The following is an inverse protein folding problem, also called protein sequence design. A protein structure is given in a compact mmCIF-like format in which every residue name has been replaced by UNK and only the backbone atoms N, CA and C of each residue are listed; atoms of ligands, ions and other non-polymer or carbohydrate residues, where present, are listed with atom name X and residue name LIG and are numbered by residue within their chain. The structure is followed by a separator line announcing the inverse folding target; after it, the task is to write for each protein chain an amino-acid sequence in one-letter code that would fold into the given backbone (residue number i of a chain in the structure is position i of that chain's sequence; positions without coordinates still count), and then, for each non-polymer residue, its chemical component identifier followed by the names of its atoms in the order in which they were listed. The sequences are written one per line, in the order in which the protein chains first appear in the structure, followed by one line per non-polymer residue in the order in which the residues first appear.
data_IF_352428074848
#
_entry.id   IF_352428074848
#
_cell.length_a   1.000
_cell.length_b   1.000
_cell.length_c   1.000
_cell.angle_alpha   90.00
_cell.angle_beta   90.00
_cell.angle_gamma   90.00
#
_symmetry.space_group_name_H-M   'P 1'
#
loop_
_entity.id
_entity.type
_entity.pdbx_description
1 polymer ?
#
# COMPACT_ATOMS: atom_id res chain seq x y z
N UNK A 1 5.78 1.24 30.88
CA UNK A 1 5.46 1.54 29.23
C UNK A 1 5.03 0.16 28.49
N UNK A 2 5.95 -0.16 28.74
CA UNK A 2 5.73 -1.72 27.38
C UNK A 2 4.82 -2.76 27.60
N UNK A 3 5.06 -3.60 29.39
CA UNK A 3 3.77 -3.78 29.92
C UNK A 3 2.43 -3.64 29.95
N UNK A 4 2.31 -2.11 29.66
CA UNK A 4 1.10 -1.25 29.53
C UNK A 4 0.26 -1.31 28.10
N UNK A 5 1.30 -1.40 27.39
CA UNK A 5 1.00 -1.27 26.05
C UNK A 5 0.21 -2.34 25.33
N UNK A 6 1.54 -3.35 25.74
CA UNK A 6 1.24 -5.24 24.95
C UNK A 6 -0.29 -5.55 26.23
N UNK A 7 -0.65 -4.89 27.62
CA UNK A 7 -1.65 -5.31 28.26
C UNK A 7 -2.77 -4.91 27.59
N UNK A 8 -3.12 -3.29 27.34
CA UNK A 8 -3.77 -2.76 26.88
C UNK A 8 -4.22 -3.71 25.35
N UNK A 9 -3.49 -3.48 24.57
CA UNK A 9 -4.03 -4.48 23.11
C UNK A 9 -4.73 -5.34 23.56
N UNK A 10 -3.91 -6.26 24.45
CA UNK A 10 -4.69 -7.72 24.96
C UNK A 10 -5.94 -7.50 25.46
N UNK A 11 -6.51 -6.88 26.25
CA UNK A 11 -7.49 -6.35 26.59
C UNK A 11 -8.44 -5.88 25.77
N UNK A 12 -8.25 -4.81 24.99
CA UNK A 12 -8.84 -5.05 23.56
C UNK A 12 -9.36 -6.19 22.80
N UNK A 13 -8.63 -7.14 22.08
CA UNK A 13 -9.01 -8.11 22.23
C UNK A 13 -9.92 -8.59 22.57
N UNK A 14 -9.60 -8.42 23.73
CA UNK A 14 -10.55 -9.91 25.01
C UNK A 14 -11.74 -9.20 25.01
N UNK A 15 -12.38 -7.95 24.87
CA UNK A 15 -13.39 -7.01 25.08
C UNK A 15 -14.25 -7.18 23.68
N UNK A 16 -13.33 -7.41 22.33
CA UNK A 16 -13.84 -7.29 21.58
C UNK A 16 -14.25 -9.28 21.20
N UNK A 17 -13.75 -9.77 21.33
CA UNK A 17 -14.13 -11.36 21.57
C UNK A 17 -15.40 -11.31 22.23
N UNK A 18 -15.75 -11.06 23.93
CA UNK A 18 -16.73 -11.24 24.67
C UNK A 18 -17.85 -10.35 23.95
N UNK A 19 -17.89 -9.30 23.37
CA UNK A 19 -18.77 -9.02 22.54
C UNK A 19 -19.41 -9.01 21.50
N UNK A 20 -18.37 -10.09 20.48
CA UNK A 20 -18.72 -10.78 19.59
C UNK A 20 -19.32 -12.08 19.50
N UNK A 21 -19.42 -12.69 20.87
CA UNK A 21 -19.61 -13.85 21.86
C UNK A 21 -21.22 -13.41 22.02
N UNK A 22 -21.31 -12.63 22.77
CA UNK A 22 -22.36 -12.05 23.12
C UNK A 22 -23.61 -11.63 22.38
N UNK A 23 -22.98 -11.25 21.06
CA UNK A 23 -23.79 -10.95 19.68
C UNK A 23 -24.28 -11.98 18.90
N UNK A 24 -23.75 -13.63 19.35
CA UNK A 24 -24.36 -14.34 18.38
C UNK A 24 -23.21 -14.42 17.33
N UNK A 25 -22.36 -13.93 17.39
CA UNK A 25 -21.75 -13.70 15.83
C UNK A 25 -20.61 -15.18 15.79
N UNK A 26 -21.27 -16.86 15.44
CA UNK A 26 -20.03 -17.62 15.46
C UNK A 26 -19.23 -17.70 14.17
N UNK A 27 -17.59 -17.49 14.51
CA UNK A 27 -16.82 -17.33 13.19
C UNK A 27 -15.81 -16.19 14.00
N UNK A 28 -15.88 -15.63 14.99
CA UNK A 28 -14.47 -14.62 15.25
C UNK A 28 -14.26 -15.61 16.17
N UNK A 29 -13.00 -16.47 15.75
CA UNK A 29 -11.91 -17.04 16.39
C UNK A 29 -10.72 -15.97 15.98
N UNK A 30 -10.33 -15.17 17.11
CA UNK A 30 -9.49 -14.43 16.89
C UNK A 30 -8.02 -14.98 16.40
N UNK A 31 -7.88 -14.64 15.21
CA UNK A 31 -6.77 -15.34 14.66
C UNK A 31 -5.24 -14.53 15.07
N UNK A 32 -4.72 -15.03 15.98
CA UNK A 32 -3.21 -15.12 16.19
C UNK A 32 -2.61 -15.26 15.60
N UNK A 33 -2.09 -13.92 14.31
CA UNK A 33 -0.71 -13.98 13.37
C UNK A 33 -1.64 -13.82 12.13
N UNK A 34 -1.27 -12.67 11.71
CA UNK A 34 -1.81 -12.65 10.10
C UNK A 34 -1.98 -10.54 10.50
N UNK A 35 -1.51 -9.74 11.02
CA UNK A 35 -2.15 -9.13 11.69
C UNK A 35 -2.57 -8.81 12.76
N UNK A 36 -2.56 -9.54 14.16
CA UNK A 36 -2.79 -9.05 15.20
C UNK A 36 -1.60 -9.37 16.19
N UNK A 37 -2.25 -8.74 17.37
CA UNK A 37 -1.02 -8.63 18.49
C UNK A 37 0.60 -8.89 19.01
N UNK A 38 0.82 -10.02 17.51
CA UNK A 38 2.44 -9.99 17.20
C UNK A 38 2.92 -9.02 17.03
N UNK A 39 2.27 -8.68 15.73
CA UNK A 39 3.14 -7.35 14.80
C UNK A 39 2.93 -5.95 15.49
N UNK A 40 1.77 -5.73 16.43
CA UNK A 40 1.73 -4.88 17.09
C UNK A 40 2.80 -4.50 18.29
N UNK A 41 2.92 -5.97 19.21
CA UNK A 41 4.03 -6.25 20.20
C UNK A 41 5.19 -5.83 19.45
N UNK A 42 5.59 -6.37 18.05
CA UNK A 42 7.07 -6.34 17.49
C UNK A 42 7.08 -4.83 17.09
N UNK A 43 6.52 -3.77 15.99
CA UNK A 43 6.50 -2.56 16.12
C UNK A 43 6.52 -1.89 16.85
N UNK A 44 5.67 -1.99 18.83
CA UNK A 44 6.10 -1.54 19.65
C UNK A 44 7.14 -1.95 20.45
N UNK A 45 7.79 -2.96 20.32
CA UNK A 45 8.96 -2.89 20.78
C UNK A 45 10.28 -2.11 19.79
N UNK A 46 10.02 -2.31 18.53
CA UNK A 46 10.64 -1.41 17.36
C UNK A 46 11.12 0.23 18.27
N UNK A 47 9.50 0.48 18.28
CA UNK A 47 9.59 1.98 18.26
C UNK A 47 9.56 2.33 20.06
N UNK A 48 9.73 1.69 20.77
CA UNK A 48 10.06 1.57 22.20
C UNK A 48 11.60 2.09 22.30
N UNK A 49 12.52 0.72 21.48
CA UNK A 49 13.75 1.07 21.57
C UNK A 49 14.37 2.20 20.55
N UNK A 50 13.50 2.70 19.40
CA UNK A 50 13.95 3.88 19.00
C UNK A 50 13.80 5.24 19.95
N UNK A 51 12.83 5.04 20.52
CA UNK A 51 12.42 6.95 21.98
C UNK A 51 13.50 6.36 22.61
N UNK A 52 13.49 5.33 23.06
CA UNK A 52 14.98 5.14 24.97
C UNK A 52 15.86 5.52 23.67
N UNK A 53 16.76 5.17 22.67
CA UNK A 53 17.77 6.16 22.34
C UNK A 53 17.71 7.62 22.23
N UNK A 54 16.41 7.92 21.61
CA UNK A 54 16.06 9.70 21.00
C UNK A 54 16.02 10.14 22.39
N UNK A 55 15.68 9.76 23.33
CA UNK A 55 15.44 9.94 25.07
C UNK A 55 16.79 10.38 25.24
N UNK A 56 17.68 9.19 25.36
CA UNK A 56 19.18 8.63 26.02
C UNK A 56 19.84 9.84 24.99
N UNK A 57 19.59 9.87 23.75
CA UNK A 57 21.03 10.70 22.84
C UNK A 57 20.12 12.87 23.79
N UNK A 58 18.63 12.80 23.95
CA UNK A 58 18.74 13.99 24.07
C UNK A 58 19.50 14.27 25.59
N UNK A 59 19.16 13.81 26.15
CA UNK A 59 19.76 13.29 27.81
C UNK A 59 21.17 13.87 27.81
N UNK A 60 21.84 13.22 26.96
CA UNK A 60 23.06 13.32 26.97
C UNK A 60 23.56 14.40 26.28
N UNK A 61 22.98 14.90 25.04
CA UNK A 61 23.10 16.08 24.84
C UNK A 61 22.96 17.21 25.83
N UNK A 62 21.86 17.53 26.68
CA UNK A 62 21.48 18.50 27.77
C UNK A 62 22.63 18.55 28.57
N UNK A 63 22.97 17.02 29.10
CA UNK A 63 24.31 16.98 30.10
C UNK A 63 25.68 17.39 29.80
N UNK A 64 25.82 17.56 28.27
CA UNK A 64 27.29 17.85 27.87
C UNK A 64 27.11 19.59 27.79
N UNK A 65 26.28 20.31 27.28
CA UNK A 65 25.52 21.42 27.71
C UNK A 65 25.37 21.97 29.43
N UNK A 66 25.45 21.55 30.19
CA UNK A 66 26.08 21.79 31.62
C UNK A 66 27.15 21.72 31.96
N UNK A 67 28.03 20.53 31.51
CA UNK A 67 29.21 20.53 32.39
C UNK A 67 30.00 21.47 31.49
N UNK A 68 30.39 22.22 32.05
CA UNK A 68 31.86 23.32 31.31
C UNK A 68 32.93 22.73 31.09
N UNK A 69 33.63 23.21 30.14
CA UNK A 69 34.92 22.27 29.36
C UNK A 69 35.70 22.10 30.53
N UNK A 70 36.16 20.79 30.04
CA UNK A 70 37.69 20.72 30.80
C UNK A 70 38.79 21.39 30.39
N UNK A 71 39.43 21.83 31.28
CA UNK A 71 40.71 22.96 30.95
C UNK A 71 41.71 21.95 30.59
N UNK A 72 42.79 22.71 29.59
CA UNK A 72 43.95 22.34 28.42
C UNK A 72 44.78 21.07 29.07
N UNK A 73 45.45 20.46 28.66
CA UNK A 73 46.54 19.65 28.86
C UNK A 73 47.75 20.38 28.17
N UNK A 74 48.87 20.48 29.34
CA UNK A 74 50.03 21.07 29.04
C UNK A 74 51.33 21.36 30.10
N UNK A 75 52.36 20.18 29.88
CA UNK A 75 53.23 20.89 29.84
C UNK A 75 54.29 19.96 31.46
N UNK A 76 55.29 19.14 31.20
CA UNK A 76 55.74 18.80 31.60
C UNK A 76 57.06 19.64 32.57
N UNK A 77 57.17 19.12 33.59
CA UNK A 77 58.27 18.63 34.95
C UNK A 77 58.57 19.24 36.45
N UNK A 78 58.60 18.07 37.01
CA UNK A 78 59.51 18.12 38.35
C UNK A 78 59.21 18.55 39.34
N UNK A 79 58.69 18.23 40.33
CA UNK A 79 59.60 18.31 41.93
C UNK A 79 58.76 17.66 43.39
N UNK A 80 59.33 16.94 44.11
CA UNK A 80 58.91 16.20 45.39
C UNK A 80 58.57 17.14 46.24
N UNK A 81 58.01 15.95 47.26
CA UNK A 81 57.63 16.30 48.65
C UNK A 81 55.86 16.54 49.26
N UNK A 82 55.57 15.40 49.93
CA UNK A 82 55.38 14.94 51.22
C UNK A 82 54.67 15.73 52.13
N UNK A 83 53.75 14.96 52.97
CA UNK A 83 52.97 15.20 53.89
C UNK A 83 51.32 15.20 53.55
N UNK A 84 50.48 15.18 54.21
CA UNK A 84 50.34 14.48 55.94
C UNK A 84 48.65 15.06 55.67
N UNK A 85 47.74 14.10 55.97
CA UNK A 85 46.90 14.04 57.17
C UNK A 85 45.91 14.90 57.41
N UNK A 86 44.50 13.90 58.03
CA UNK A 86 43.64 14.70 58.59
C UNK A 86 42.53 15.45 57.47
N UNK A 87 40.86 14.88 57.90
CA UNK A 87 40.55 14.68 59.15
C UNK A 87 39.25 15.55 59.12
N UNK A 88 37.89 15.09 59.76
CA UNK A 88 36.79 15.77 60.30
C UNK A 88 35.42 15.38 59.30
N UNK A 89 34.66 14.72 59.53
CA UNK A 89 33.74 14.47 60.23
C UNK A 89 32.64 15.54 60.70
N UNK A 90 31.56 15.04 60.02
CA UNK A 90 29.99 15.66 60.17
C UNK A 90 29.18 16.32 61.51
N UNK A 91 28.66 17.10 60.51
CA UNK A 91 27.12 16.80 61.27
C UNK A 91 25.84 17.46 59.98
N UNK A 92 25.26 16.76 59.55
CA UNK A 92 24.11 15.78 60.53
C UNK A 92 23.27 17.20 60.87
N UNK A 93 21.75 17.01 59.78
CA UNK A 93 20.36 17.08 59.98
C UNK A 93 19.30 16.81 58.92
N UNK A 94 18.67 15.63 59.08
CA UNK A 94 18.33 15.10 57.72
C UNK A 94 16.71 15.41 57.70
N UNK A 95 15.94 15.77 56.52
CA UNK A 95 14.28 15.60 56.39
C UNK A 95 14.45 15.55 54.67
N UNK A 96 13.29 14.53 54.54
CA UNK A 96 12.57 14.30 53.41
C UNK A 96 13.27 13.69 51.96
N UNK A 97 13.48 11.82 52.44
CA UNK A 97 13.12 11.31 51.28
C UNK A 97 11.81 11.04 50.81
N UNK A 98 11.02 11.19 49.76
CA UNK A 98 9.61 10.55 49.24
C UNK A 98 8.77 11.59 48.64
N UNK A 99 9.41 11.79 47.39
CA UNK A 99 8.17 12.67 46.58
C UNK A 99 8.92 13.41 45.18
N UNK A 100 9.17 12.45 44.16
CA UNK A 100 9.57 12.87 43.52
C UNK A 100 9.02 11.72 42.38
N UNK A 101 8.86 10.85 42.56
CA UNK A 101 8.84 9.23 41.40
C UNK A 101 7.15 9.31 40.86
N UNK A 102 6.10 9.67 41.63
CA UNK A 102 4.87 9.90 41.37
C UNK A 102 4.30 10.82 40.38
N UNK A 103 4.89 12.02 40.04
CA UNK A 103 4.21 13.62 39.27
C UNK A 103 4.79 12.77 37.97
N UNK A 104 5.57 12.35 37.51
CA UNK A 104 5.86 12.15 36.12
C UNK A 104 5.09 10.38 35.36
N UNK A 105 4.53 10.00 36.35
CA UNK A 105 3.43 8.91 36.13
C UNK A 105 2.06 9.47 35.23
N UNK A 106 1.84 10.16 35.40
CA UNK A 106 0.49 10.87 35.19
C UNK A 106 0.33 11.80 33.38
N UNK A 107 1.35 12.41 33.64
CA UNK A 107 1.80 13.22 32.03
C UNK A 107 2.17 11.97 30.82
N UNK A 108 2.66 11.27 31.35
CA UNK A 108 2.81 9.62 30.19
C UNK A 108 1.53 8.91 29.97
N UNK A 109 0.18 8.86 31.18
CA UNK A 109 -0.69 8.14 30.50
C UNK A 109 -2.08 9.02 30.07
N UNK A 110 -1.96 10.28 30.21
CA UNK A 110 -2.32 11.29 29.56
C UNK A 110 -1.65 11.59 27.76
N UNK A 111 -0.74 11.50 27.54
CA UNK A 111 -0.06 11.39 25.88
C UNK A 111 -0.73 9.95 25.77
N UNK A 112 -0.33 8.75 26.41
CA UNK A 112 -0.67 7.18 26.01
C UNK A 112 -2.15 7.28 25.87
N UNK A 113 -3.62 8.00 26.08
CA UNK A 113 -4.52 7.99 25.92
C UNK A 113 -5.32 8.95 24.84
N UNK A 114 -4.13 10.06 24.83
CA UNK A 114 -4.69 10.73 23.13
C UNK A 114 -4.16 10.30 22.12
N UNK A 115 -3.04 9.51 22.17
CA UNK A 115 -2.32 8.66 21.11
C UNK A 115 -3.67 7.00 21.02
N UNK A 116 -3.96 6.21 21.81
CA UNK A 116 -4.72 5.65 21.97
C UNK A 116 -6.27 6.04 21.52
N UNK A 117 -6.67 6.99 21.96
CA UNK A 117 -8.03 7.54 21.24
C UNK A 117 -7.46 8.19 19.59
N UNK A 118 -6.73 8.74 19.40
CA UNK A 118 -5.70 9.03 18.00
C UNK A 118 -6.17 7.84 16.98
N UNK A 119 -5.67 7.00 17.58
CA UNK A 119 -5.34 5.68 16.44
C UNK A 119 -7.03 4.62 16.82
N UNK A 120 -7.51 5.03 17.47
CA UNK A 120 -9.17 4.30 17.40
C UNK A 120 -10.01 5.34 16.44
N UNK A 121 -9.68 6.86 16.63
CA UNK A 121 -10.55 7.86 15.58
C UNK A 121 -10.13 7.33 14.36
N UNK A 122 -8.74 6.53 13.49
CA UNK A 122 -8.56 6.48 12.70
C UNK A 122 -8.65 5.21 11.97
N UNK A 123 -8.65 4.48 12.87
CA UNK A 123 -8.92 3.47 12.52
C UNK A 123 -10.82 3.29 12.56
N UNK A 124 -11.86 3.99 12.98
CA UNK A 124 -12.97 4.53 13.05
C UNK A 124 -13.03 5.24 11.78
N UNK A 125 -11.76 6.01 10.95
CA UNK A 125 -12.07 6.58 9.40
C UNK A 125 -11.58 5.66 8.92
N UNK A 126 -10.91 4.48 8.98
CA UNK A 126 -10.91 3.46 7.89
C UNK A 126 -12.12 2.41 8.06
N UNK A 127 -12.82 2.67 9.20
CA UNK A 127 -13.65 1.17 9.37
C UNK A 127 -14.99 1.93 9.51
N UNK A 128 -15.01 3.33 9.36
CA UNK A 128 -16.52 3.69 9.74
C UNK A 128 -17.39 3.04 9.58
N UNK A 129 -18.95 3.98 9.52
CA UNK A 129 -20.06 3.31 8.76
C UNK A 129 -20.41 3.09 7.85
N UNK A 130 -20.23 1.89 7.03
CA UNK A 130 -20.08 1.42 5.58
C UNK A 130 -21.46 2.15 5.19
N UNK A 131 -21.32 3.53 4.54
CA UNK A 131 -22.04 3.63 3.10
C UNK A 131 -22.42 2.75 2.49
N UNK A 132 -23.43 2.71 1.68
CA UNK A 132 -23.91 1.48 0.94
C UNK A 132 -23.25 1.49 -0.78
N UNK A 133 -22.60 0.26 -0.69
CA UNK A 133 -21.91 0.64 -2.38
C UNK A 133 -23.43 -0.32 -3.40
N UNK A 134 -23.36 1.21 -4.14
CA UNK A 134 -24.53 0.99 -5.13
C UNK A 134 -24.46 0.25 -6.20
N UNK A 135 -24.50 -1.26 -5.95
CA UNK A 135 -24.99 -2.17 -7.37
C UNK A 135 -25.19 -1.62 -8.20
N UNK A 136 -24.56 -1.79 -9.46
CA UNK A 136 -25.47 -1.59 -10.63
C UNK A 136 -25.39 -0.88 -11.84
N UNK A 137 -26.19 0.43 -11.22
CA UNK A 137 -27.23 1.54 -11.64
C UNK A 137 -26.58 2.39 -12.56
N UNK A 138 -25.42 2.93 -11.45
CA UNK A 138 -25.07 4.53 -11.04
C UNK A 138 -23.88 4.29 -12.27
N UNK A 139 -23.62 5.45 -13.44
CA UNK A 139 -23.17 5.94 -13.62
C UNK A 139 -22.32 7.05 -13.83
N UNK A 140 -21.34 7.36 -13.14
CA UNK A 140 -20.58 8.75 -12.61
C UNK A 140 -20.12 9.20 -14.41
N UNK A 141 -20.55 10.74 -14.46
CA UNK A 141 -19.58 11.17 -15.61
C UNK A 141 -18.87 12.21 -15.28
N UNK A 142 -17.65 12.35 -15.33
CA UNK A 142 -16.40 13.04 -15.24
C UNK A 142 -16.60 14.18 -16.93
N UNK A 143 -16.76 15.50 -16.35
CA UNK A 143 -17.11 16.74 -17.19
C UNK A 143 -15.88 17.40 -16.81
N UNK A 144 -15.08 18.19 -17.49
CA UNK A 144 -14.11 19.67 -17.13
C UNK A 144 -15.17 20.78 -16.67
N UNK A 145 -14.09 21.58 -16.39
CA UNK A 145 -14.67 23.23 -15.76
C UNK A 145 -15.38 23.72 -16.79
N UNK A 146 -14.95 23.55 -18.44
CA UNK A 146 -16.34 24.39 -19.45
C UNK A 146 -17.12 23.60 -19.95
N UNK A 147 -17.33 22.42 -18.97
CA UNK A 147 -18.43 21.69 -18.94
C UNK A 147 -18.41 20.17 -19.88
N UNK A 148 -17.23 20.39 -20.83
CA UNK A 148 -16.75 19.01 -21.81
C UNK A 148 -16.64 17.89 -21.47
N UNK A 149 -17.52 16.58 -22.15
CA UNK A 149 -17.02 15.45 -21.26
C UNK A 149 -15.58 14.80 -21.03
N UNK A 150 -15.31 14.20 -19.93
CA UNK A 150 -13.91 13.84 -20.51
C UNK A 150 -14.00 12.37 -20.10
N UNK A 151 -14.75 11.56 -19.03
CA UNK A 151 -14.83 10.15 -18.89
C UNK A 151 -16.22 9.48 -18.48
N UNK A 152 -16.51 8.44 -18.21
CA UNK A 152 -17.38 7.81 -17.34
C UNK A 152 -16.97 6.37 -16.74
N UNK A 153 -18.10 5.83 -15.38
CA UNK A 153 -17.23 4.83 -14.49
C UNK A 153 -18.78 4.66 -13.96
N UNK A 154 -18.80 3.30 -13.75
CA UNK A 154 -19.09 3.00 -12.63
C UNK A 154 -19.00 2.81 -10.86
N UNK A 155 -17.76 2.90 -10.83
CA UNK A 155 -17.06 3.02 -9.91
C UNK A 155 -17.47 4.78 -9.16
N UNK A 156 -17.77 4.81 -8.09
CA UNK A 156 -17.92 6.24 -7.64
C UNK A 156 -16.88 7.26 -7.66
N UNK A 157 -17.21 8.38 -8.06
CA UNK A 157 -16.23 9.69 -7.95
C UNK A 157 -16.24 10.05 -6.89
N UNK A 158 -15.06 11.02 -6.43
CA UNK A 158 -14.95 11.79 -5.28
C UNK A 158 -13.92 12.84 -5.34
N UNK A 159 -14.70 14.34 -4.94
CA UNK A 159 -13.31 14.85 -4.87
C UNK A 159 -11.90 14.24 -4.71
N UNK A 160 -10.68 15.01 -5.47
CA UNK A 160 -9.38 14.60 -5.55
C UNK A 160 -9.37 13.63 -6.09
N UNK A 161 -10.42 12.38 -6.59
CA UNK A 161 -10.18 11.64 -7.61
C UNK A 161 -9.25 12.24 -8.88
N UNK A 162 -8.64 11.56 -9.32
CA UNK A 162 -7.52 11.96 -10.83
C UNK A 162 -7.76 10.96 -11.79
N UNK A 163 -8.06 11.53 -12.82
CA UNK A 163 -8.10 10.71 -14.15
C UNK A 163 -6.85 10.97 -15.37
N UNK A 164 -6.18 10.03 -15.72
CA UNK A 164 -5.09 10.39 -16.98
C UNK A 164 -6.20 9.33 -17.72
N UNK A 165 -6.09 10.58 -19.04
CA UNK A 165 -6.61 9.87 -20.24
C UNK A 165 -5.75 9.25 -21.31
N UNK A 166 -6.54 8.51 -22.29
CA UNK A 166 -5.66 7.95 -23.14
C UNK A 166 -4.63 8.95 -23.53
N UNK A 167 -4.19 10.25 -23.84
CA UNK A 167 -3.49 11.43 -24.39
C UNK A 167 -2.98 11.90 -23.16
N UNK A 168 -2.42 10.90 -22.04
CA UNK A 168 -1.98 11.29 -20.72
C UNK A 168 -2.01 12.86 -20.56
N UNK A 169 -3.44 13.11 -20.70
CA UNK A 169 -3.85 14.53 -19.65
C UNK A 169 -3.91 14.04 -18.45
N UNK A 170 -3.92 14.99 -17.47
CA UNK A 170 -4.63 14.59 -16.02
C UNK A 170 -5.66 15.50 -15.95
N UNK A 171 -6.42 14.86 -15.21
CA UNK A 171 -7.81 15.80 -14.61
C UNK A 171 -7.74 15.39 -13.07
N UNK A 172 -7.90 16.30 -12.35
CA UNK A 172 -8.72 16.04 -11.32
C UNK A 172 -10.26 16.60 -10.67
N UNK A 173 -11.00 15.92 -9.96
CA UNK A 173 -12.31 15.77 -9.47
C UNK A 173 -12.13 16.91 -8.58
N UNK A 174 -12.88 18.32 -8.89
CA UNK A 174 -12.52 19.28 -7.87
C UNK A 174 -13.91 19.45 -7.08
N UNK A 175 -15.06 18.64 -7.14
CA UNK A 175 -16.69 18.45 -6.94
C UNK A 175 -17.41 17.30 -7.94
N UNK A 176 -18.28 16.97 -6.60
CA UNK A 176 -19.18 15.74 -7.10
C UNK A 176 -20.57 16.43 -7.07
N UNK A 177 -21.37 16.42 -7.97
CA UNK A 177 -22.81 17.20 -7.89
C UNK A 177 -23.69 15.85 -8.76
N UNK A 178 -24.67 15.25 -7.59
CA UNK A 178 -25.11 13.79 -7.85
C UNK A 178 -24.40 12.93 -8.90
N UNK A 179 -24.74 12.46 -10.04
CA UNK A 179 -23.38 11.73 -10.84
C UNK A 179 -22.51 12.35 -11.67
N UNK A 180 -22.47 13.51 -11.55
CA UNK A 180 -21.26 14.51 -12.07
C UNK A 180 -19.85 14.64 -11.73
N UNK A 181 -18.82 14.38 -11.83
CA UNK A 181 -18.02 14.76 -10.96
C UNK A 181 -17.19 15.82 -12.06
N UNK A 182 -16.91 17.45 -11.66
CA UNK A 182 -16.25 18.73 -12.16
C UNK A 182 -14.87 18.09 -11.89
N UNK A 183 -14.47 18.34 -12.95
CA UNK A 183 -12.83 17.64 -13.26
C UNK A 183 -11.85 19.36 -13.60
N UNK A 184 -10.70 19.99 -12.92
CA UNK A 184 -10.10 20.79 -13.26
C UNK A 184 -8.71 19.89 -14.60
N UNK A 185 -8.82 20.24 -15.36
CA UNK A 185 -8.00 20.19 -16.40
C UNK A 185 -6.17 20.40 -16.28
N UNK A 186 -5.71 19.63 -15.53
CA UNK A 186 -3.93 19.79 -14.88
C UNK A 186 -3.14 19.41 -16.07
N UNK A 187 -3.21 19.32 -17.65
CA UNK A 187 -2.09 19.36 -18.84
C UNK A 187 -1.80 18.10 -18.61
N UNK A 188 -1.38 18.08 -19.69
CA UNK A 188 -0.43 16.46 -20.24
C UNK A 188 0.87 16.40 -19.11
N UNK A 189 0.79 15.40 -19.17
CA UNK A 189 1.94 14.22 -17.72
C UNK A 189 2.51 13.56 -18.59
N UNK A 190 3.85 13.59 -18.80
CA UNK A 190 4.94 12.90 -19.45
C UNK A 190 4.60 11.51 -19.40
N UNK A 191 4.67 10.30 -20.11
CA UNK A 191 4.71 9.03 -20.13
C UNK A 191 6.08 8.80 -19.43
N UNK A 192 5.98 7.89 -18.12
CA UNK A 192 7.11 7.58 -17.48
C UNK A 192 8.06 6.82 -18.58
N UNK A 193 9.46 7.32 -18.54
CA UNK A 193 10.16 6.09 -19.57
C UNK A 193 10.89 5.10 -18.46
N UNK A 194 10.26 4.07 -19.05
CA UNK A 194 10.92 3.13 -18.28
C UNK A 194 12.81 3.10 -17.99
N UNK A 195 13.27 3.65 -18.80
CA UNK A 195 14.87 4.10 -18.47
C UNK A 195 15.22 4.93 -17.72
N UNK A 196 14.44 5.65 -16.99
CA UNK A 196 14.54 6.79 -15.82
C UNK A 196 14.86 6.08 -14.21
N UNK A 197 14.91 5.13 -13.96
CA UNK A 197 14.84 4.41 -12.75
C UNK A 197 15.76 3.61 -12.47
N UNK A 198 17.12 4.51 -13.14
CA UNK A 198 18.38 3.02 -12.85
C UNK A 198 19.40 4.80 -12.11
N UNK A 199 19.14 5.45 -12.02
CA UNK A 199 20.26 6.82 -11.97
C UNK A 199 20.08 8.09 -10.52
N UNK A 200 18.60 7.95 -9.73
CA UNK A 200 18.17 9.23 -8.92
C UNK A 200 18.33 8.88 -7.40
N UNK A 201 17.93 7.28 -7.09
CA UNK A 201 18.28 6.76 -5.42
C UNK A 201 19.75 6.24 -5.19
N UNK A 202 20.61 5.80 -6.02
CA UNK A 202 22.04 6.33 -5.68
C UNK A 202 22.45 7.97 -4.91
N UNK A 203 22.10 8.34 -3.78
CA UNK A 203 22.71 8.96 -3.44
C UNK A 203 23.83 8.78 -2.70
N UNK A 204 24.70 9.39 -2.60
CA UNK A 204 26.30 9.09 -2.20
C UNK A 204 26.16 8.52 -0.34
N UNK A 205 26.36 7.44 -0.55
CA UNK A 205 26.22 6.90 0.93
C UNK A 205 27.18 6.06 0.88
N UNK A 206 28.61 6.27 1.55
CA UNK A 206 29.99 5.74 1.74
C UNK A 206 29.35 4.54 2.80
N UNK A 207 30.31 3.19 2.01
CA UNK A 207 29.62 1.61 2.81
C UNK A 207 30.43 1.63 3.91
N UNK A 208 29.12 1.75 5.08
CA UNK A 208 29.51 1.54 6.42
C UNK A 208 28.79 0.14 6.87
N UNK A 209 29.69 -0.91 7.26
CA UNK A 209 29.33 -2.45 8.09
C UNK A 209 29.04 -1.69 9.52
N UNK A 210 28.26 -2.95 10.04
CA UNK A 210 28.64 -3.08 11.15
C UNK A 210 29.78 -2.90 12.36
N UNK A 211 29.95 -1.75 12.53
CA UNK A 211 31.79 -1.36 13.60
C UNK A 211 32.47 -0.27 13.72
N UNK A 212 31.66 0.67 12.46
CA UNK A 212 31.74 2.39 12.57
C UNK A 212 30.88 3.22 13.66
N UNK A 213 32.11 4.07 13.45
CA UNK A 213 31.10 4.58 15.15
C UNK A 213 30.66 6.29 14.20
N UNK A 214 30.57 6.32 12.72
CA UNK A 214 29.75 7.09 12.57
C UNK A 214 28.23 6.24 11.27
N UNK A 215 27.79 5.61 12.07
CA UNK A 215 26.87 4.73 11.15
C UNK A 215 25.43 5.85 12.01
N UNK A 216 24.95 6.87 10.73
CA UNK A 216 23.55 7.65 10.70
C UNK A 216 22.76 6.57 10.78
N UNK A 217 21.65 6.27 12.13
CA UNK A 217 19.91 5.88 11.70
C UNK A 217 19.09 5.38 10.01
N UNK A 218 20.08 6.29 9.81
CA UNK A 218 19.40 6.02 7.69
C UNK A 218 20.34 5.15 7.61
N UNK A 219 21.66 4.69 7.22
CA UNK A 219 22.51 3.93 7.01
C UNK A 219 22.09 2.50 7.74
N UNK A 220 21.91 2.60 8.96
CA UNK A 220 21.10 1.16 9.39
C UNK A 220 20.09 0.64 9.26
N UNK A 221 19.13 1.51 9.09
CA UNK A 221 18.15 1.16 8.28
C UNK A 221 18.03 0.63 6.60
N UNK A 222 18.83 1.46 6.21
CA UNK A 222 19.51 1.10 4.87
C UNK A 222 20.11 -0.56 4.70
N UNK A 223 21.07 -0.94 5.59
CA UNK A 223 22.05 -2.13 6.15
C UNK A 223 20.66 -2.97 6.48
N UNK A 224 19.90 -3.04 7.04
CA UNK A 224 18.58 -3.61 7.46
C UNK A 224 17.83 -4.27 6.64
N UNK A 225 16.91 -3.32 5.66
CA UNK A 225 16.53 -3.65 4.67
C UNK A 225 17.16 -4.24 3.35
N UNK A 226 18.64 -4.45 3.35
CA UNK A 226 19.34 -5.60 2.63
C UNK A 226 19.37 -6.51 2.83
N UNK A 227 19.58 -6.84 4.43
CA UNK A 227 20.18 -8.10 5.29
C UNK A 227 18.78 -8.90 5.23
N UNK A 228 17.39 -8.10 5.64
CA UNK A 228 16.38 -8.80 5.62
C UNK A 228 15.50 -8.80 3.81
N UNK A 229 16.07 -8.18 2.92
CA UNK A 229 15.70 -7.93 1.74
C UNK A 229 16.77 -8.74 0.85
N UNK A 230 17.38 -9.96 1.41
CA UNK A 230 18.88 -10.21 1.29
C UNK A 230 18.84 -11.33 -0.19
N UNK A 231 19.15 -10.75 -1.54
CA UNK A 231 19.66 -11.59 -2.25
C UNK A 231 19.28 -10.77 -3.52
N UNK A 232 20.11 -10.01 -4.52
CA UNK A 232 20.19 -10.31 -6.16
C UNK A 232 21.04 -11.72 -6.24
N UNK A 233 20.08 -12.67 -6.62
CA UNK A 233 20.77 -14.08 -6.59
C UNK A 233 19.74 -13.58 -7.92
N UNK A 234 20.30 -13.95 -9.38
CA UNK A 234 19.91 -14.71 -10.17
C UNK A 234 19.33 -16.36 -10.22
N UNK A 235 17.54 -15.99 -9.94
CA UNK A 235 17.18 -17.18 -9.69
C UNK A 235 17.03 -18.01 -11.79
N UNK A 236 17.92 -18.18 -11.87
CA UNK A 236 17.69 -19.08 -13.03
C UNK A 236 17.16 -20.09 -13.06
N UNK A 237 16.22 -20.29 -13.72
CA UNK A 237 15.02 -21.40 -13.76
C UNK A 237 13.66 -21.20 -13.14
N UNK A 238 13.42 -20.19 -12.53
CA UNK A 238 12.19 -20.26 -12.02
C UNK A 238 11.33 -18.84 -12.53
N UNK A 239 10.55 -18.91 -13.48
CA UNK A 239 9.63 -17.78 -14.08
C UNK A 239 9.27 -16.63 -13.18
N UNK A 240 8.74 -15.72 -13.49
CA UNK A 240 8.27 -14.48 -12.33
C UNK A 240 6.71 -14.68 -12.07
N UNK A 241 6.77 -14.81 -10.64
CA UNK A 241 5.12 -15.32 -10.18
C UNK A 241 4.08 -14.32 -10.52
N UNK A 242 2.85 -14.55 -10.93
CA UNK A 242 1.93 -12.99 -11.52
C UNK A 242 0.54 -13.99 -11.00
N UNK A 243 0.24 -13.84 -9.82
CA UNK A 243 -0.99 -13.78 -9.38
C UNK A 243 -2.46 -13.38 -9.95
N UNK A 244 -3.15 -13.56 -10.32
CA UNK A 244 -4.18 -13.15 -10.87
C UNK A 244 -5.62 -13.51 -9.94
N UNK A 245 -6.31 -13.08 -9.67
CA UNK A 245 -7.86 -13.14 -8.89
C UNK A 245 -8.48 -12.37 -9.90
N UNK A 246 -9.95 -12.40 -8.87
CA UNK A 246 -10.75 -11.99 -9.19
C UNK A 246 -11.90 -11.54 -7.47
N UNK A 247 -12.02 -10.20 -7.29
CA UNK A 247 -12.71 -10.28 -6.20
C UNK A 247 -14.59 -9.94 -6.75
N UNK A 248 -14.66 -9.17 -7.71
CA UNK A 248 -16.09 -9.62 -8.47
C UNK A 248 -16.31 -10.84 -9.31
N UNK A 249 -16.22 -12.53 -8.89
CA UNK A 249 -16.15 -13.74 -9.74
C UNK A 249 -17.64 -13.64 -10.70
N UNK A 250 -18.21 -13.19 -10.52
CA UNK A 250 -19.77 -13.17 -10.67
C UNK A 250 -19.99 -12.31 -12.57
N UNK A 251 -19.13 -11.52 -12.41
CA UNK A 251 -19.15 -10.37 -13.42
C UNK A 251 -19.12 -11.40 -15.06
N UNK A 252 -19.95 -10.97 -16.10
CA UNK A 252 -20.14 -11.49 -17.16
C UNK A 252 -20.24 -10.55 -18.20
N UNK A 253 -20.43 -11.53 -19.30
CA UNK A 253 -20.23 -10.02 -20.53
C UNK A 253 -22.06 -10.42 -21.47
N UNK A 254 -22.88 -9.89 -21.57
CA UNK A 254 -24.06 -10.12 -21.99
C UNK A 254 -23.99 -10.97 -23.16
N UNK A 255 -23.08 -9.84 -24.58
CA UNK A 255 -23.01 -10.66 -25.48
C UNK A 255 -22.73 -12.63 -25.95
N UNK A 256 -22.02 -12.09 -24.85
CA UNK A 256 -21.05 -13.91 -25.20
C UNK A 256 -21.94 -14.66 -24.36
N UNK A 257 -22.08 -14.33 -22.70
CA UNK A 257 -22.37 -15.55 -21.76
C UNK A 257 -24.27 -15.12 -21.74
N UNK A 258 -24.67 -14.23 -22.35
CA UNK A 258 -26.55 -14.24 -22.21
C UNK A 258 -26.68 -13.32 -20.65
N UNK A 259 -25.74 -13.04 -19.83
CA UNK A 259 -25.97 -11.95 -18.60
C UNK A 259 -25.06 -11.26 -18.22
N UNK A 260 -25.37 -10.09 -17.50
CA UNK A 260 -23.69 -9.28 -17.02
C UNK A 260 -23.41 -9.79 -15.75
N UNK A 261 -24.47 -10.94 -14.88
CA UNK A 261 -24.00 -11.26 -13.95
C UNK A 261 -24.21 -12.99 -14.14
N UNK A 262 -23.47 -13.71 -13.34
CA UNK A 262 -23.72 -15.25 -13.65
C UNK A 262 -22.81 -15.43 -11.73
N UNK A 263 -23.82 -15.79 -11.52
CA UNK A 263 -23.72 -16.65 -9.82
C UNK A 263 -22.88 -17.71 -10.04
N UNK A 264 -21.70 -17.61 -9.07
CA UNK A 264 -20.13 -18.19 -9.24
C UNK A 264 -19.08 -17.54 -9.70
N UNK A 265 -18.58 -18.31 -10.75
CA UNK A 265 -17.43 -18.30 -12.17
C UNK A 265 -18.29 -17.48 -13.34
N UNK A 266 -18.22 -15.89 -13.47
CA UNK A 266 -18.88 -15.84 -14.45
C UNK A 266 -17.77 -15.86 -15.88
N UNK A 267 -18.18 -14.99 -16.83
CA UNK A 267 -17.00 -14.91 -17.88
C UNK A 267 -15.86 -14.07 -17.12
N UNK A 268 -15.74 -13.54 -16.71
CA UNK A 268 -14.46 -12.40 -16.00
C UNK A 268 -13.14 -13.93 -15.52
N UNK A 269 -13.44 -14.91 -15.06
CA UNK A 269 -12.94 -16.03 -14.55
C UNK A 269 -12.02 -16.32 -16.52
N UNK A 270 -13.08 -16.80 -16.84
CA UNK A 270 -12.31 -16.95 -18.45
C UNK A 270 -11.50 -15.50 -19.27
N UNK A 271 -12.04 -14.55 -19.12
CA UNK A 271 -10.82 -12.96 -19.17
C UNK A 271 -9.51 -13.47 -18.70
N UNK A 272 -9.64 -14.01 -17.26
CA UNK A 272 -8.44 -14.45 -16.31
C UNK A 272 -7.49 -15.41 -16.99
N UNK A 273 -8.80 -16.27 -17.13
CA UNK A 273 -7.80 -17.57 -17.57
C UNK A 273 -6.73 -17.31 -19.44
N UNK A 274 -7.38 -16.42 -20.23
CA UNK A 274 -6.97 -15.78 -21.45
C UNK A 274 -5.73 -15.08 -20.73
N UNK A 275 -5.48 -13.84 -19.97
CA UNK A 275 -4.37 -13.54 -19.47
C UNK A 275 -3.32 -14.68 -19.06
N UNK A 276 -3.85 -15.37 -18.14
CA UNK A 276 -2.93 -16.49 -17.58
C UNK A 276 -1.93 -16.96 -18.41
N UNK A 277 -2.36 -17.30 -19.11
CA UNK A 277 -2.02 -18.09 -21.06
C UNK A 277 -1.08 -17.65 -21.44
N UNK A 278 -0.85 -16.36 -21.68
CA UNK A 278 -0.28 -15.20 -22.38
C UNK A 278 0.46 -15.28 -21.39
N UNK A 279 0.82 -14.43 -20.42
CA UNK A 279 1.53 -14.19 -19.37
C UNK A 279 2.21 -15.93 -19.22
N UNK A 280 1.95 -16.62 -18.89
CA UNK A 280 2.79 -17.62 -19.06
C UNK A 280 3.54 -18.31 -20.70
N UNK A 281 3.01 -17.67 -21.72
CA UNK A 281 3.85 -17.49 -22.73
C UNK A 281 4.84 -16.75 -22.82
N UNK A 282 4.84 -15.78 -22.01
CA UNK A 282 5.81 -14.74 -21.47
C UNK A 282 6.73 -15.22 -20.45
N UNK A 283 6.60 -16.52 -20.24
CA UNK A 283 7.61 -17.09 -19.00
C UNK A 283 7.22 -16.49 -17.92
N UNK A 284 6.52 -16.38 -17.57
CA UNK A 284 5.70 -16.22 -16.17
C UNK A 284 5.31 -17.52 -15.42
N UNK A 285 5.30 -17.67 -14.07
CA UNK A 285 4.58 -19.06 -13.38
C UNK A 285 3.37 -18.09 -12.87
N UNK A 286 2.31 -18.08 -13.02
CA UNK A 286 0.73 -17.85 -13.10
C UNK A 286 0.08 -18.80 -12.18
N UNK A 287 -0.49 -18.11 -10.76
CA UNK A 287 -1.03 -18.46 -10.35
C UNK A 287 -2.48 -17.69 -10.38
N UNK A 288 -3.41 -18.03 -11.08
CA UNK A 288 -4.83 -17.86 -11.28
C UNK A 288 -5.76 -18.39 -10.28
N UNK A 289 -6.11 -17.83 -9.50
CA UNK A 289 -6.79 -18.12 -8.16
C UNK A 289 -8.52 -17.85 -8.61
N UNK A 290 -8.83 -19.15 -8.66
CA UNK A 290 -10.44 -18.99 -8.91
C UNK A 290 -11.42 -19.13 -7.51
N UNK A 291 -10.97 -19.11 -6.54
CA UNK A 291 -11.18 -19.06 -5.34
C UNK A 291 -12.73 -17.89 -5.15
N UNK A 292 -14.18 -17.92 -5.02
CA UNK A 292 -15.16 -17.29 -5.30
C UNK A 292 -15.43 -16.40 -3.73
N UNK A 293 -15.40 -15.33 -4.49
CA UNK A 293 -15.62 -13.94 -3.22
C UNK A 293 -17.36 -13.42 -3.35
N UNK A 294 -17.98 -14.48 -3.59
CA UNK A 294 -19.41 -14.13 -3.60
C UNK A 294 -20.38 -13.71 -1.95
N UNK A 295 -20.99 -12.58 -2.03
CA UNK A 295 -21.43 -12.25 -2.97
C UNK A 295 -20.56 -10.86 -3.49
N UNK A 296 -21.52 -10.59 -5.00
CA UNK A 296 -21.01 -9.63 -5.50
C UNK A 296 -21.55 -8.27 -4.33
N UNK A 297 -20.41 -7.50 -3.49
CA UNK A 297 -21.44 -6.86 -2.55
C UNK A 297 -19.33 -6.11 -1.94
N UNK A 298 -19.25 -5.02 -1.39
CA UNK A 298 -18.19 -4.73 -0.66
C UNK A 298 -17.31 -5.90 -0.02
N UNK A 299 -18.34 -6.86 0.85
CA UNK A 299 -17.75 -7.82 1.12
C UNK A 299 -16.36 -8.78 0.16
N UNK A 300 -16.81 -8.31 -0.65
CA UNK A 300 -15.66 -9.47 -1.86
C UNK A 300 -14.39 -8.82 -2.15
N UNK A 301 -14.08 -7.52 -1.59
CA UNK A 301 -12.94 -7.16 -1.86
C UNK A 301 -11.69 -7.55 -0.31
N UNK A 302 -13.02 -7.81 0.68
CA UNK A 302 -12.57 -8.38 2.16
C UNK A 302 -12.53 -9.83 1.87
N UNK A 303 -12.98 -10.61 1.44
CA UNK A 303 -12.70 -12.01 0.86
C UNK A 303 -11.65 -12.20 0.06
N UNK A 304 -11.60 -11.43 -0.94
CA UNK A 304 -10.28 -11.90 -1.88
C UNK A 304 -9.27 -11.41 -1.64
N UNK A 305 -9.00 -10.41 -0.19
CA UNK A 305 -7.93 -10.60 0.44
C UNK A 305 -7.39 -11.32 0.94
N UNK A 306 -7.90 -12.13 1.70
CA UNK A 306 -7.75 -13.53 2.31
C UNK A 306 -7.00 -14.50 1.09
N UNK A 307 -7.49 -14.42 0.27
CA UNK A 307 -6.53 -15.28 -1.00
C UNK A 307 -5.97 -14.31 -1.42
N UNK A 308 -5.29 -13.49 -2.01
CA UNK A 308 -4.30 -12.50 -2.17
C UNK A 308 -3.18 -12.90 -0.95
N UNK A 309 -3.53 -12.93 0.48
CA UNK A 309 -2.77 -13.24 1.33
C UNK A 309 -2.17 -14.31 1.73
N UNK A 310 -2.91 -15.45 1.12
CA UNK A 310 -2.86 -17.02 1.00
C UNK A 310 -1.25 -17.27 0.08
N UNK A 311 -1.08 -16.36 -0.80
CA UNK A 311 -0.47 -16.43 -1.57
C UNK A 311 0.88 -15.39 -1.73
N UNK A 312 1.18 -14.67 -0.68
CA UNK A 312 1.87 -13.55 -0.64
C UNK A 312 3.42 -14.42 -0.28
N UNK A 313 3.37 -15.65 0.33
CA UNK A 313 4.89 -16.70 0.47
C UNK A 313 4.93 -17.20 -1.10
N UNK A 314 4.61 -16.90 -2.09
CA UNK A 314 5.02 -17.09 -3.09
C UNK A 314 5.72 -16.34 -4.08
N UNK A 315 5.69 -14.75 -3.34
CA UNK A 315 6.20 -13.85 -3.93
C UNK A 315 5.69 -13.63 -5.07
N UNK A 316 4.35 -13.18 -5.30
CA UNK A 316 4.11 -12.34 -6.75
C UNK A 316 4.55 -11.29 -7.05
N UNK A 317 5.39 -11.25 -7.97
CA UNK A 317 5.97 -10.26 -8.81
C UNK A 317 5.05 -8.86 -8.75
N UNK A 318 3.56 -9.59 -9.52
CA UNK A 318 2.29 -8.75 -9.78
C UNK A 318 1.06 -9.10 -9.28
N UNK A 319 0.21 -8.80 -8.44
CA UNK A 319 -1.16 -9.16 -8.19
C UNK A 319 -1.95 -7.93 -9.02
N UNK A 320 -2.89 -9.20 -9.95
CA UNK A 320 -3.85 -8.11 -10.66
C UNK A 320 -4.81 -9.14 -10.69
N UNK A 321 -6.08 -7.90 -10.11
CA UNK A 321 -7.39 -8.13 -10.25
C UNK A 321 -8.52 -7.78 -11.25
N UNK A 322 -8.72 -8.71 -12.27
CA UNK A 322 -9.35 -8.66 -12.96
C UNK A 322 -11.06 -8.42 -13.37
N UNK A 323 -11.87 -7.35 -13.63
CA UNK A 323 -12.90 -6.77 -13.67
C UNK A 323 -13.52 -6.44 -15.14
N UNK A 324 -14.55 -6.24 -15.51
CA UNK A 324 -15.25 -5.15 -16.45
C UNK A 324 -16.06 -4.41 -15.88
N UNK A 325 -16.70 -2.97 -16.82
CA UNK A 325 -17.22 -2.02 -15.63
C UNK A 325 -18.46 -2.46 -16.70
N UNK A 326 -19.45 -1.66 -15.64
CA UNK A 326 -21.05 -1.64 -15.67
C UNK A 326 -21.53 -0.68 -17.08
N UNK A 327 -20.61 0.16 -17.27
CA UNK A 327 -20.74 1.16 -18.23
C UNK A 327 -22.13 0.38 -19.32
N UNK A 328 -23.27 1.09 -19.67
CA UNK A 328 -24.40 0.62 -20.77
C UNK A 328 -23.50 0.52 -22.20
N UNK A 329 -22.96 1.71 -22.77
CA UNK A 329 -22.38 1.81 -23.98
C UNK A 329 -21.56 0.60 -24.43
N UNK A 330 -21.79 -0.01 -25.91
CA UNK A 330 -20.74 -0.73 -25.89
C UNK A 330 -19.37 -0.10 -26.73
N UNK A 331 -19.84 0.60 -27.06
CA UNK A 331 -18.68 1.77 -27.59
C UNK A 331 -17.39 2.22 -26.92
N UNK A 332 -17.78 2.24 -25.47
CA UNK A 332 -17.23 3.37 -24.58
C UNK A 332 -15.90 2.25 -24.31
N UNK A 333 -15.55 0.86 -24.57
CA UNK A 333 -14.57 0.30 -24.41
C UNK A 333 -13.96 -0.31 -25.50
N UNK A 334 -14.97 0.27 -26.83
CA UNK A 334 -14.46 -0.74 -28.11
C UNK A 334 -12.96 0.12 -28.60
N UNK A 335 -12.30 -0.82 -29.08
CA UNK A 335 -11.05 -0.43 -29.77
C UNK A 335 -10.64 -1.25 -30.77
N UNK A 336 -9.34 -1.57 -31.76
CA UNK A 336 -8.97 -2.20 -32.79
C UNK A 336 -7.48 -1.84 -32.55
N UNK A 337 -6.75 -3.71 -32.82
CA UNK A 337 -5.47 -3.54 -32.26
C UNK A 337 -4.86 -4.67 -33.65
N UNK A 338 -4.29 -4.49 -34.67
CA UNK A 338 -3.70 -4.94 -35.92
C UNK A 338 -5.27 -5.52 -36.49
N UNK A 339 -6.00 -4.61 -36.73
CA UNK A 339 -7.06 -5.21 -37.65
C UNK A 339 -8.18 -6.08 -36.80
N UNK A 340 -8.05 -6.14 -35.48
CA UNK A 340 -8.98 -7.24 -34.90
C UNK A 340 -9.17 -6.18 -33.55
N UNK A 341 -11.10 -6.36 -33.37
CA UNK A 341 -11.15 -5.94 -32.37
C UNK A 341 -11.09 -6.37 -31.14
N UNK A 342 -10.86 -5.78 -29.82
CA UNK A 342 -10.90 -5.99 -29.26
C UNK A 342 -11.40 -4.82 -27.68
N UNK A 343 -11.25 -4.92 -26.50
CA UNK A 343 -11.89 -4.03 -24.88
C UNK A 343 -10.74 -2.99 -25.21
N UNK A 344 -10.68 -2.23 -24.97
CA UNK A 344 -9.91 -1.36 -24.31
C UNK A 344 -10.05 -1.33 -22.66
N UNK A 345 -8.32 -0.94 -22.27
CA UNK A 345 -8.66 -1.27 -21.15
C UNK A 345 -8.49 0.32 -19.98
N UNK A 346 -9.03 0.24 -19.27
CA UNK A 346 -8.45 1.21 -17.78
C UNK A 346 -7.90 0.33 -16.09
N UNK A 347 -6.99 1.30 -16.12
CA UNK A 347 -6.35 0.75 -14.87
C UNK A 347 -7.00 1.41 -13.69
N UNK A 348 -6.95 1.10 -12.41
CA UNK A 348 -7.98 1.74 -11.52
C UNK A 348 -6.65 1.65 -10.60
N UNK A 349 -6.33 2.95 -9.52
CA UNK A 349 -5.67 2.97 -8.41
C UNK A 349 -6.34 3.32 -7.48
N UNK A 350 -6.28 2.81 -5.79
CA UNK A 350 -6.76 3.24 -4.95
C UNK A 350 -6.30 4.58 -4.20
N UNK A 351 -6.32 5.89 -4.19
CA UNK A 351 -5.87 6.60 -2.95
C UNK A 351 -5.48 6.61 -1.96
N UNK A 352 -6.57 5.66 -1.42
CA UNK A 352 -6.37 4.79 -0.22
C UNK A 352 -5.35 4.26 0.81
N UNK A 353 -5.01 3.68 -0.55
CA UNK A 353 -3.67 2.66 -0.33
C UNK A 353 -2.36 3.19 0.12
N UNK A 354 -1.59 2.47 1.13
CA UNK A 354 -0.35 3.57 1.38
C UNK A 354 1.04 3.09 0.65
N UNK A 355 0.79 2.10 -0.59
CA UNK A 355 1.46 1.71 -1.60
C UNK A 355 0.77 2.80 -2.84
N UNK A 356 0.55 3.88 -2.95
CA UNK A 356 -0.26 4.65 -3.90
C UNK A 356 0.69 4.95 -4.86
N UNK A 357 1.99 5.71 -4.67
CA UNK A 357 2.65 6.50 -5.51
C UNK A 357 3.54 5.11 -6.23
N UNK A 358 3.51 3.46 -5.25
CA UNK A 358 4.28 2.63 -6.39
C UNK A 358 2.82 2.21 -7.25
N UNK A 359 2.01 1.60 -6.90
CA UNK A 359 0.95 1.22 -7.66
C UNK A 359 0.51 2.26 -8.64
N UNK A 360 0.35 3.53 -7.97
CA UNK A 360 0.14 4.57 -9.81
C UNK A 360 1.43 4.87 -10.85
N UNK A 361 2.72 4.88 -10.19
CA UNK A 361 3.46 4.62 -10.88
C UNK A 361 3.71 3.37 -11.98
N UNK A 362 3.69 2.30 -11.74
CA UNK A 362 3.54 1.10 -12.02
C UNK A 362 2.29 1.19 -13.18
N UNK A 363 1.24 1.66 -12.61
CA UNK A 363 -0.14 1.45 -13.87
C UNK A 363 0.72 3.02 -14.98
N UNK A 364 1.24 3.75 -14.32
CA UNK A 364 1.47 4.90 -15.63
C UNK A 364 2.44 4.15 -16.72
N UNK A 365 3.32 3.34 -16.13
CA UNK A 365 4.45 2.69 -17.03
C UNK A 365 3.93 1.70 -17.66
N UNK A 366 3.17 1.04 -17.27
CA UNK A 366 1.87 0.15 -18.10
C UNK A 366 1.75 0.67 -19.29
N UNK A 367 0.86 1.87 -18.44
CA UNK A 367 0.37 2.78 -19.80
C UNK A 367 1.29 3.16 -20.82
N UNK A 368 2.55 3.71 -20.31
CA UNK A 368 3.16 4.65 -21.70
C UNK A 368 4.12 2.74 -22.29
N UNK A 369 4.10 2.19 -22.24
CA UNK A 369 4.30 0.44 -22.38
C UNK A 369 3.35 0.13 -23.57
N UNK A 370 1.89 0.25 -22.95
CA UNK A 370 1.19 0.31 -23.87
C UNK A 370 0.77 1.37 -25.17
N UNK A 371 0.75 2.73 -24.65
CA UNK A 371 0.84 3.46 -25.71
C UNK A 371 1.97 3.43 -26.53
N UNK A 372 3.35 2.79 -26.08
CA UNK A 372 4.26 2.83 -27.22
C UNK A 372 3.71 1.84 -28.01
N UNK A 373 3.40 0.20 -28.07
CA UNK A 373 2.96 -0.71 -28.68
C UNK A 373 1.88 -0.53 -29.36
N UNK A 374 0.99 -0.19 -28.27
CA UNK A 374 -0.49 -0.42 -28.89
C UNK A 374 -1.56 0.51 -28.43
N UNK A 375 -0.95 2.06 -29.60
CA UNK A 375 -1.58 3.02 -29.12
C UNK A 375 -2.93 3.35 -28.76
N UNK A 376 -3.79 3.87 -28.17
CA UNK A 376 -4.95 3.65 -27.68
C UNK A 376 -5.88 2.79 -27.23
N UNK A 377 -4.74 1.48 -26.94
CA UNK A 377 -5.05 0.42 -26.27
C UNK A 377 -6.07 0.68 -24.75
N UNK A 378 -5.11 1.39 -23.78
CA UNK A 378 -5.29 1.90 -22.22
C UNK A 378 -6.59 2.98 -23.00
N UNK A 379 -7.65 3.46 -21.84
CA UNK A 379 -8.60 4.33 -21.96
C UNK A 379 -8.02 4.95 -21.20
N UNK A 380 -7.58 4.72 -19.92
CA UNK A 380 -6.84 5.75 -19.49
C UNK A 380 -6.55 4.91 -17.55
N UNK A 381 -6.48 5.52 -16.57
CA UNK A 381 -5.98 5.35 -15.35
C UNK A 381 -6.48 6.26 -14.68
N UNK A 382 -7.54 5.59 -13.74
CA UNK A 382 -8.72 6.26 -12.57
C UNK A 382 -8.10 5.66 -11.05
N UNK A 383 -7.33 7.24 -10.68
CA UNK A 383 -6.46 6.90 -9.27
C UNK A 383 -7.98 7.66 -8.26
N UNK A 384 -9.07 6.68 -7.85
CA UNK A 384 -9.84 6.96 -7.38
C UNK A 384 -9.91 6.75 -5.67
N UNK A 385 -10.73 6.97 -4.87
CA UNK A 385 -10.72 7.23 -3.46
C UNK A 385 -10.46 6.22 -3.37
N UNK A 386 -11.12 5.08 -3.44
CA UNK A 386 -10.95 3.73 -2.72
C UNK A 386 -9.86 3.06 -2.33
N UNK A 387 -9.77 1.51 -1.56
CA UNK A 387 -9.07 1.05 -1.92
C UNK A 387 -9.02 -0.76 -2.34
N UNK A 388 -8.92 -1.27 -3.38
CA UNK A 388 -9.04 -2.32 -3.95
C UNK A 388 -7.96 -3.50 -3.68
N UNK A 389 -7.92 -3.61 -2.35
CA UNK A 389 -6.99 -4.59 -1.22
C UNK A 389 -5.37 -4.46 -2.45
N UNK A 390 -4.83 -2.82 -2.86
CA UNK A 390 -3.58 -2.48 -3.22
C UNK A 390 -2.89 -1.87 -2.17
N UNK A 391 -2.89 -2.24 -0.82
CA UNK A 391 -2.26 -1.81 -0.02
C UNK A 391 -1.29 -3.11 0.94
N UNK A 392 -1.54 -4.66 0.05
CA UNK A 392 -0.65 -5.25 0.11
C UNK A 392 0.46 -5.79 -0.70
N UNK A 393 0.94 -4.84 -1.04
CA UNK A 393 1.93 -4.53 -1.75
C UNK A 393 2.45 -3.71 -2.80
N UNK A 394 3.50 -3.58 -3.36
CA UNK A 394 3.78 -2.67 -4.60
C UNK A 394 3.14 -3.70 -5.73
N UNK A 395 2.80 -3.54 -6.54
CA UNK A 395 2.43 -3.71 -8.28
C UNK A 395 1.43 -4.28 -8.25
N UNK A 396 0.47 -4.45 -7.29
CA UNK A 396 -1.04 -4.57 -7.06
C UNK A 396 -1.81 -4.07 -7.48
N UNK A 397 -2.57 -4.01 -8.59
CA UNK A 397 -3.22 -3.38 -9.94
C UNK A 397 -4.77 -4.19 -9.96
N UNK A 398 -5.84 -3.03 -10.03
CA UNK A 398 -7.15 -3.25 -10.93
C UNK A 398 -7.28 -3.04 -12.11
N UNK A 399 -7.88 -4.08 -13.28
CA UNK A 399 -7.91 -3.63 -14.53
C UNK A 399 -9.63 -3.76 -14.85
N UNK A 400 -10.03 -2.47 -15.46
CA UNK A 400 -11.50 -2.74 -16.56
C UNK A 400 -11.29 -3.24 -17.50
N UNK A 401 -11.50 -4.48 -17.45
CA UNK A 401 -11.42 -4.74 -19.62
C UNK A 401 -12.83 -4.88 -19.69
N UNK A 402 -12.71 -3.63 -21.00
CA UNK A 402 -14.40 -3.59 -21.14
C UNK A 402 -15.48 -2.95 -20.36
N UNK A 403 -16.66 -3.37 -20.84
CA UNK A 403 -17.92 -3.74 -20.35
C UNK A 403 -18.44 -4.18 -20.24
N UNK A 404 -19.75 -4.87 -20.01
CA UNK A 404 -20.66 -6.14 -19.90
C UNK A 404 -21.43 -6.11 -21.20
N UNK A 405 -21.73 -4.63 -22.12
CA UNK A 405 -21.93 -5.02 -22.91
C UNK A 405 -21.09 -4.97 -24.24
N UNK A 406 -19.54 -5.03 -24.12
CA UNK A 406 -18.82 -5.84 -25.33
C UNK A 406 -19.15 -7.47 -24.90
N UNK A 407 -18.34 -8.20 -26.50
CA UNK A 407 -18.75 -9.65 -26.53
C UNK A 407 -17.19 -10.10 -25.55
N UNK A 408 -17.34 -10.95 -24.90
CA UNK A 408 -16.34 -11.12 -23.99
C UNK A 408 -14.92 -12.27 -24.92
N UNK A 409 -15.56 -12.58 -25.92
CA UNK A 409 -13.70 -12.69 -26.55
C UNK A 409 -13.45 -11.42 -27.34
N UNK A 410 -13.59 -10.25 -26.86
CA UNK A 410 -13.01 -9.33 -27.76
C UNK A 410 -12.03 -8.90 -25.88
N UNK A 411 -12.87 -9.42 -25.29
CA UNK A 411 -12.02 -9.24 -23.74
C UNK A 411 -11.12 -9.77 -23.34
N UNK A 412 -11.37 -11.43 -24.05
CA UNK A 412 -9.87 -12.12 -24.12
C UNK A 412 -9.00 -12.12 -25.39
N UNK A 413 -8.98 -11.10 -25.98
CA UNK A 413 -8.05 -10.91 -26.97
C UNK A 413 -7.22 -9.84 -26.88
N UNK A 414 -7.96 -8.93 -25.93
CA UNK A 414 -7.45 -7.77 -25.05
C UNK A 414 -6.16 -8.19 -24.24
N UNK A 415 -6.52 -9.09 -23.91
CA UNK A 415 -5.27 -10.13 -22.60
C UNK A 415 -4.04 -10.20 -23.27
N UNK A 416 -4.28 -10.84 -24.63
CA UNK A 416 -2.60 -10.89 -25.11
C UNK A 416 -1.98 -9.16 -25.29
N UNK A 417 -2.27 -8.55 -25.74
CA UNK A 417 -1.96 -7.25 -25.41
C UNK A 417 -1.55 -7.15 -23.91
N UNK A 418 -2.16 -7.14 -23.08
CA UNK A 418 -2.33 -7.03 -21.74
C UNK A 418 -0.40 -7.66 -20.82
N UNK A 419 -0.46 -8.96 -21.88
CA UNK A 419 0.44 -9.69 -21.37
C UNK A 419 1.72 -9.51 -21.77
N UNK A 420 2.02 -8.73 -22.78
CA UNK A 420 2.94 -8.21 -23.39
C UNK A 420 3.55 -7.25 -22.81
N UNK A 421 2.26 -6.29 -22.57
CA UNK A 421 2.64 -4.76 -21.72
C UNK A 421 3.42 -5.06 -20.51
N UNK A 422 2.88 -5.65 -19.92
CA UNK A 422 3.48 -6.41 -18.07
C UNK A 422 4.76 -7.38 -18.67
N UNK A 423 4.60 -7.73 -19.59
CA UNK A 423 6.15 -9.01 -19.81
C UNK A 423 7.13 -7.74 -20.03
N UNK A 424 7.14 -7.03 -21.16
CA UNK A 424 7.82 -5.88 -21.40
C UNK A 424 8.37 -4.95 -19.82
N UNK A 425 7.76 -4.77 -19.40
CA UNK A 425 7.61 -3.54 -18.09
C UNK A 425 8.92 -4.62 -16.87
N UNK A 426 8.68 -5.89 -16.82
CA UNK A 426 9.52 -6.59 -16.10
C UNK A 426 11.02 -6.67 -17.03
N UNK A 427 10.63 -7.18 -18.44
CA UNK A 427 11.85 -7.12 -18.97
C UNK A 427 12.89 -5.51 -18.89
N UNK A 428 12.04 -4.27 -19.32
CA UNK A 428 13.03 -3.33 -18.93
C UNK A 428 13.47 -3.20 -17.59
N UNK A 429 12.87 -3.48 -16.08
CA UNK A 429 13.38 -3.16 -15.15
C UNK A 429 14.34 -4.54 -14.40
N UNK A 430 14.81 -5.69 -15.53
CA UNK A 430 15.71 -6.42 -15.09
C UNK A 430 15.21 -7.34 -13.99
N UNK A 431 14.09 -6.69 -13.27
CA UNK A 431 13.23 -7.75 -12.46
C UNK A 431 12.87 -9.24 -13.10
#
# INVERSE_FOLDING_TARGET
SFIAGVGGVALADMAYAIMAAARGTRGAYAALGGGGAFDSTIIAGVLAVALAELVGETREYFARRRGGAPAPEGGQARRAGAGGEDGGEAAGEGAAAGGSVWTASFLGLGISAALVAGSVAAAARVYGPELPEHIGDRIYRMIDETGDPVTASALPMSAGDQWIDADNRLYEVIRVVGDTAVARDLGPVAPVPGDAVTASAAGDTTDAGPGDPGATSAGLLDWLARALGGGEGSDGGRGRVALIIHSHNDESYVPSDGTASTNGAGGIHKVGAALARHLEEHGFRVIHDETLHLPHDRGAYRRSRRTILEHLDQRPAVVIDIHRDAIPDPNFYAGEIDGQGVTRLRAVVGRQNPNRAQNLEFARELKAIADEKYPGFFRGIFNAKNNYNQDLGPRVILFEVGTHTNARESAERAMKYLADVIATYFERHGD
#
